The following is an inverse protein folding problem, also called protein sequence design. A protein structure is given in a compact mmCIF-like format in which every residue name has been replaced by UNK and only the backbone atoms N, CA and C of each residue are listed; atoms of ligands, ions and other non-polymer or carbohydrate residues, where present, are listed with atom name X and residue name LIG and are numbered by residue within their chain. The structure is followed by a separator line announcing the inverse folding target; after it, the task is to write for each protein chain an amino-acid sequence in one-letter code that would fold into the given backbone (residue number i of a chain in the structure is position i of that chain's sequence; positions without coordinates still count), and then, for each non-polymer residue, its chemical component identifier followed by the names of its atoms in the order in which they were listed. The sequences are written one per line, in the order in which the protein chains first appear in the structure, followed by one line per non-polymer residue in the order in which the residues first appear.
data_IF_646146678568
#
_entry.id   IF_646146678568
#
_cell.length_a   1.000
_cell.length_b   1.000
_cell.length_c   1.000
_cell.angle_alpha   90.00
_cell.angle_beta   90.00
_cell.angle_gamma   90.00
#
_symmetry.space_group_name_H-M   'P 1'
#
loop_
_entity.id
_entity.type
_entity.pdbx_description
1 polymer ?
#
# COMPACT_ATOMS: atom_id res chain seq x y z
N UNK A 1 25.25 12.33 21.91
CA UNK A 1 25.40 12.84 20.55
C UNK A 1 24.05 13.30 19.76
N UNK A 2 24.32 14.23 18.80
CA UNK A 2 22.90 13.79 18.25
C UNK A 2 22.59 13.26 17.04
N UNK A 3 22.14 12.63 17.10
CA UNK A 3 21.45 11.10 15.62
C UNK A 3 21.73 11.89 14.21
N UNK A 4 21.14 12.66 13.98
CA UNK A 4 21.75 12.99 12.44
C UNK A 4 22.86 13.97 12.38
N UNK A 5 23.99 14.07 13.49
CA UNK A 5 25.53 13.97 13.18
C UNK A 5 25.73 12.56 13.27
N UNK A 6 25.47 11.46 13.80
CA UNK A 6 26.07 10.41 13.41
C UNK A 6 25.64 9.60 12.00
N UNK A 7 24.41 10.07 11.70
CA UNK A 7 23.77 9.75 10.62
C UNK A 7 24.70 10.45 9.43
N UNK A 8 25.20 11.45 9.71
CA UNK A 8 25.95 12.33 8.54
C UNK A 8 27.26 11.26 8.40
N UNK A 9 27.80 11.27 9.41
CA UNK A 9 29.03 10.25 9.92
C UNK A 9 28.77 8.91 8.97
N UNK A 10 28.17 8.53 9.21
CA UNK A 10 27.35 7.08 8.53
C UNK A 10 27.47 7.23 6.97
N UNK A 11 26.69 8.00 6.52
CA UNK A 11 26.45 7.98 5.42
C UNK A 11 27.68 8.63 4.21
N UNK A 12 28.84 9.73 4.90
CA UNK A 12 29.34 10.61 4.37
C UNK A 12 29.04 11.72 4.14
N UNK A 13 27.82 12.10 4.37
CA UNK A 13 27.12 13.24 3.80
C UNK A 13 26.55 13.38 2.80
N UNK A 14 25.89 12.30 2.20
CA UNK A 14 24.58 11.99 1.28
C UNK A 14 24.07 11.02 1.80
N UNK A 15 22.63 11.31 0.87
CA UNK A 15 21.65 9.96 0.63
C UNK A 15 21.95 8.66 1.00
N UNK A 16 21.47 8.15 1.75
CA UNK A 16 21.84 6.26 1.52
C UNK A 16 21.13 5.33 0.52
N UNK A 17 20.17 6.13 -0.01
CA UNK A 17 19.12 5.91 -0.91
C UNK A 17 19.66 6.29 -2.33
N UNK A 18 19.87 7.43 -2.92
CA UNK A 18 19.95 7.71 -3.85
C UNK A 18 21.39 8.51 -4.11
N UNK A 19 22.54 8.69 -3.22
CA UNK A 19 23.66 8.87 -3.53
C UNK A 19 23.57 10.64 -3.09
N UNK A 20 22.53 11.33 -3.14
CA UNK A 20 22.32 13.02 -3.51
C UNK A 20 22.78 13.42 -2.40
N UNK A 21 23.66 14.70 -2.48
CA UNK A 21 24.44 15.49 -1.24
C UNK A 21 23.42 16.35 -0.71
N UNK A 22 22.10 16.94 -1.64
CA UNK A 22 21.55 18.03 -1.49
C UNK A 22 19.53 17.71 -0.62
N UNK A 23 19.86 18.65 0.24
CA UNK A 23 18.22 18.58 1.17
C UNK A 23 18.13 17.63 1.94
N UNK A 24 19.20 16.85 2.82
CA UNK A 24 19.39 15.76 3.52
C UNK A 24 18.34 16.13 4.93
N UNK A 25 17.68 15.53 5.04
CA UNK A 25 16.86 15.01 6.34
C UNK A 25 17.10 13.57 7.01
N UNK A 26 16.79 13.48 8.07
CA UNK A 26 16.93 12.15 8.70
C UNK A 26 15.50 11.94 8.65
N UNK A 27 15.18 10.57 7.93
CA UNK A 27 14.01 9.45 8.51
C UNK A 27 13.96 8.74 9.31
N UNK A 28 12.80 8.75 9.96
CA UNK A 28 12.92 7.80 11.12
C UNK A 28 11.76 6.72 10.26
N UNK A 29 12.44 4.90 10.09
CA UNK A 29 11.27 4.16 9.97
C UNK A 29 10.07 3.68 10.73
N UNK A 30 8.87 3.24 10.44
CA UNK A 30 7.97 3.16 11.35
C UNK A 30 7.61 2.03 10.49
N UNK A 31 7.12 1.09 11.83
CA UNK A 31 6.94 1.17 13.38
C UNK A 31 8.54 1.25 13.77
N UNK A 32 8.42 1.66 14.65
CA UNK A 32 9.55 1.88 15.52
C UNK A 32 9.76 0.76 16.24
N UNK A 33 10.96 0.20 16.82
CA UNK A 33 10.98 -0.84 17.98
C UNK A 33 11.87 -0.01 19.17
N UNK A 34 12.96 0.45 18.71
CA UNK A 34 13.94 1.21 20.14
C UNK A 34 14.27 2.37 19.55
N UNK A 35 14.14 2.80 18.16
CA UNK A 35 14.32 4.05 17.68
C UNK A 35 15.59 4.51 18.11
N UNK A 36 16.06 5.37 16.79
CA UNK A 36 17.63 6.15 16.76
C UNK A 36 17.96 5.70 15.65
N UNK A 37 19.65 5.33 15.98
CA UNK A 37 20.57 5.34 14.30
C UNK A 37 20.17 3.95 13.39
N UNK A 38 19.99 2.75 13.83
CA UNK A 38 19.23 1.93 13.30
C UNK A 38 17.97 1.39 12.89
N UNK A 39 17.61 2.51 13.29
CA UNK A 39 15.79 2.72 12.55
C UNK A 39 16.08 3.91 11.47
N UNK A 40 16.67 4.96 11.77
CA UNK A 40 16.91 6.03 11.21
C UNK A 40 17.59 6.16 9.73
N UNK A 41 17.21 6.84 8.51
CA UNK A 41 18.25 6.70 7.29
C UNK A 41 17.95 8.11 7.53
N UNK A 42 19.46 8.74 6.44
CA UNK A 42 19.70 10.21 5.85
C UNK A 42 19.19 10.14 4.71
N UNK A 43 18.01 10.60 4.22
CA UNK A 43 17.36 10.44 3.26
C UNK A 43 17.93 12.29 2.33
N UNK A 44 17.44 12.39 1.08
CA UNK A 44 17.06 13.45 0.45
C UNK A 44 15.73 13.98 0.71
N UNK A 45 14.93 15.00 0.66
CA UNK A 45 13.30 15.42 0.57
C UNK A 45 12.83 14.46 -0.16
N UNK A 46 13.72 14.44 -1.46
CA UNK A 46 12.46 14.20 -2.71
C UNK A 46 12.26 12.53 -2.32
N UNK A 47 13.42 11.71 -1.95
CA UNK A 47 13.24 10.24 -1.44
C UNK A 47 12.34 9.92 -0.23
N UNK A 48 12.39 11.09 0.52
CA UNK A 48 11.40 10.89 1.54
C UNK A 48 9.81 11.32 1.30
N UNK A 49 9.08 12.39 0.37
CA UNK A 49 8.48 12.95 0.11
C UNK A 49 8.01 11.34 -0.85
N UNK A 50 8.65 10.82 -1.56
CA UNK A 50 7.78 9.56 -2.02
C UNK A 50 8.11 8.56 -1.23
N UNK A 51 8.74 8.09 -0.55
CA UNK A 51 8.13 7.06 0.71
C UNK A 51 7.27 7.37 1.63
N UNK A 52 6.69 8.69 1.61
CA UNK A 52 5.55 9.24 2.29
C UNK A 52 4.47 9.23 1.74
N UNK A 53 4.45 9.80 0.35
CA UNK A 53 3.20 9.44 -0.89
C UNK A 53 3.72 8.97 -2.07
N UNK A 54 2.87 7.10 -2.12
CA UNK A 54 3.00 6.26 -2.60
C UNK A 54 2.39 6.99 -4.36
N UNK A 55 0.99 7.86 -4.25
CA UNK A 55 0.88 8.44 -5.50
C UNK A 55 1.84 9.39 -6.08
N UNK A 56 2.92 9.66 -5.80
CA UNK A 56 4.28 10.49 -6.21
C UNK A 56 5.11 9.68 -6.97
N UNK A 57 5.32 8.66 -6.29
CA UNK A 57 6.40 7.76 -6.97
C UNK A 57 6.85 7.92 -8.26
N UNK A 58 8.05 8.08 -8.13
CA UNK A 58 9.05 8.18 -9.42
C UNK A 58 10.03 7.19 -9.92
N UNK A 59 9.71 5.97 -10.83
CA UNK A 59 10.11 4.80 -10.71
C UNK A 59 11.74 5.12 -11.65
N UNK A 60 11.65 6.97 -12.09
CA UNK A 60 13.61 6.67 -12.27
C UNK A 60 14.02 6.85 -11.46
N UNK A 61 13.77 7.79 -9.96
CA UNK A 61 14.55 7.90 -9.09
C UNK A 61 15.13 6.88 -8.37
N UNK A 62 14.24 5.48 -8.22
CA UNK A 62 14.11 4.40 -7.70
C UNK A 62 15.30 2.95 -8.33
N UNK A 63 15.97 3.72 -9.85
CA UNK A 63 17.24 3.14 -10.15
C UNK A 63 18.29 3.13 -9.14
N UNK A 64 18.65 3.64 -8.25
CA UNK A 64 19.53 3.20 -7.02
C UNK A 64 18.77 2.58 -6.33
N UNK A 65 17.80 2.15 -6.21
CA UNK A 65 17.65 0.48 -5.29
C UNK A 65 18.36 -0.46 -5.86
N UNK A 66 18.72 -0.67 -6.79
CA UNK A 66 19.50 -1.70 -7.18
C UNK A 66 21.24 -2.15 -6.12
N UNK A 67 21.60 -0.76 -5.51
CA UNK A 67 22.90 -0.85 -4.85
C UNK A 67 22.31 -0.45 -3.65
N UNK A 68 21.45 0.39 -3.49
CA UNK A 68 20.84 0.48 -1.72
C UNK A 68 20.46 -0.68 -0.90
N UNK A 69 19.84 -1.71 -1.60
CA UNK A 69 19.84 -3.02 -0.88
C UNK A 69 20.47 -3.86 -0.58
N UNK A 70 21.62 -3.24 -0.65
CA UNK A 70 23.29 -3.98 -0.40
C UNK A 70 23.73 -3.51 0.38
N UNK A 71 23.00 -2.50 1.22
CA UNK A 71 23.58 -1.65 1.95
C UNK A 71 23.96 -2.31 3.35
N UNK A 72 25.46 -1.66 4.07
CA UNK A 72 25.71 -2.64 5.27
C UNK A 72 24.66 -2.34 6.24
N UNK A 73 23.39 -1.42 5.95
CA UNK A 73 23.02 -1.05 7.08
C UNK A 73 21.39 -1.45 7.03
N UNK A 74 21.22 -2.30 7.81
CA UNK A 74 19.51 -2.96 7.78
C UNK A 74 18.12 -1.69 7.58
N UNK A 75 18.65 -0.44 8.22
CA UNK A 75 17.50 0.44 7.84
C UNK A 75 17.56 0.71 6.52
N UNK A 76 18.40 0.90 5.74
CA UNK A 76 18.67 1.21 4.27
C UNK A 76 17.97 0.03 3.62
N UNK A 77 18.22 -1.51 4.07
CA UNK A 77 17.90 -2.48 3.45
C UNK A 77 16.33 -2.37 3.43
N UNK A 78 15.74 -2.18 5.12
CA UNK A 78 14.26 -2.42 5.08
C UNK A 78 13.24 -1.22 3.86
N UNK A 79 13.78 -0.08 4.05
CA UNK A 79 13.40 0.76 3.01
C UNK A 79 13.81 0.74 1.69
N UNK A 80 15.00 0.29 1.25
CA UNK A 80 14.95 -0.46 0.03
C UNK A 80 13.75 -1.70 -0.36
N UNK A 81 13.59 -2.73 0.49
CA UNK A 81 12.85 -3.40 0.35
C UNK A 81 11.38 -3.01 0.44
N UNK A 82 10.81 -2.10 0.93
CA UNK A 82 9.77 -1.36 0.89
C UNK A 82 9.46 -0.78 -0.23
N UNK A 83 10.28 0.30 -1.31
CA UNK A 83 10.31 0.01 -2.44
C UNK A 83 10.06 -0.79 -3.35
N UNK A 84 10.99 -1.29 -3.58
CA UNK A 84 10.77 -2.59 -4.62
C UNK A 84 9.57 -3.07 -4.39
N UNK A 85 9.39 -3.21 -3.49
CA UNK A 85 7.67 -4.09 -3.24
C UNK A 85 6.91 -3.39 -3.47
N UNK A 86 6.93 -1.91 -3.28
CA UNK A 86 6.04 -1.32 -4.04
C UNK A 86 5.83 -1.01 -5.27
N UNK A 87 7.22 -1.09 -6.25
CA UNK A 87 7.68 -0.81 -7.35
C UNK A 87 7.22 -2.23 -8.09
N UNK A 88 6.73 -3.54 -7.32
CA UNK A 88 6.68 -4.68 -7.57
C UNK A 88 7.79 -5.57 -8.90
N UNK A 89 8.83 -5.25 -7.79
CA UNK A 89 10.66 -5.14 -8.53
C UNK A 89 10.84 -6.59 -7.59
N UNK A 90 10.30 -7.85 -8.12
CA UNK A 90 9.77 -9.11 -7.30
C UNK A 90 11.20 -9.87 -7.83
N UNK A 91 11.77 -9.33 -8.84
CA UNK A 91 13.27 -10.02 -9.45
C UNK A 91 14.78 -9.58 -8.15
N UNK A 92 14.34 -8.19 -7.75
CA UNK A 92 15.26 -7.90 -6.69
C UNK A 92 14.89 -8.36 -5.29
N UNK A 93 13.68 -8.56 -5.09
CA UNK A 93 13.40 -8.84 -3.72
C UNK A 93 13.80 -10.69 -3.28
N UNK A 94 13.87 -10.90 -4.34
CA UNK A 94 14.07 -12.72 -3.95
C UNK A 94 15.59 -12.77 -4.19
N UNK A 95 16.45 -11.76 -4.56
CA UNK A 95 17.41 -11.37 -4.35
C UNK A 95 18.02 -10.77 -2.77
N UNK A 96 17.56 -10.32 -1.93
CA UNK A 96 17.72 -9.48 -0.87
C UNK A 96 17.47 -10.93 0.58
N UNK A 97 18.64 -11.19 0.88
CA UNK A 97 18.04 -12.02 2.22
C UNK A 97 18.65 -11.01 3.48
N UNK A 98 17.19 -11.13 4.00
CA UNK A 98 16.61 -10.42 5.66
C UNK A 98 16.50 -11.47 6.41
N UNK A 99 16.58 -11.04 7.59
CA UNK A 99 16.17 -12.40 8.74
C UNK A 99 14.64 -12.11 9.15
N UNK A 100 14.13 -13.55 9.43
CA UNK A 100 12.70 -13.32 9.55
C UNK A 100 12.60 -12.02 10.20
N UNK A 101 12.95 -11.56 10.79
CA UNK A 101 12.63 -10.56 12.06
C UNK A 101 12.83 -9.34 11.53
N UNK A 102 13.33 -9.04 10.66
CA UNK A 102 13.71 -7.54 9.48
C UNK A 102 12.82 -7.75 8.37
N UNK A 103 12.19 -8.73 8.47
CA UNK A 103 11.99 -8.95 6.64
C UNK A 103 10.54 -8.58 7.34
N UNK A 104 10.20 -9.49 8.49
CA UNK A 104 8.99 -8.73 9.57
C UNK A 104 8.83 -7.23 9.63
N UNK A 105 9.24 -6.92 9.91
CA UNK A 105 9.64 -4.69 9.97
C UNK A 105 9.55 -5.19 8.57
N UNK A 106 10.01 -4.94 7.59
CA UNK A 106 9.57 -4.78 6.26
C UNK A 106 8.63 -4.20 6.16
N UNK A 107 7.63 -5.81 5.72
CA UNK A 107 6.43 -5.72 5.45
C UNK A 107 5.56 -5.18 6.80
N UNK A 108 5.76 -4.78 7.46
CA UNK A 108 4.76 -4.60 8.83
C UNK A 108 3.76 -2.74 8.33
N UNK A 109 4.68 -2.57 6.88
CA UNK A 109 3.74 -0.90 6.39
C UNK A 109 2.94 -1.61 5.07
N UNK A 110 2.63 -3.23 4.94
CA UNK A 110 1.93 -3.37 3.89
C UNK A 110 2.67 -3.31 2.48
N UNK A 111 3.40 -2.87 2.62
CA UNK A 111 4.03 -2.44 0.92
C UNK A 111 4.57 -3.74 0.18
N UNK A 112 4.77 -4.77 1.12
CA UNK A 112 4.69 -6.14 0.14
C UNK A 112 3.66 -7.41 0.04
N UNK A 113 2.61 -6.51 0.96
CA UNK A 113 0.91 -7.29 0.14
C UNK A 113 0.57 -7.18 -0.92
N UNK A 114 0.84 -8.19 -1.61
CA UNK A 114 0.78 -8.13 -3.25
C UNK A 114 -0.32 -6.96 -3.70
N UNK A 115 -0.59 -6.34 -4.66
CA UNK A 115 -1.41 -5.57 -5.11
C UNK A 115 -2.56 -6.29 -6.18
N UNK A 116 -2.26 -7.82 -6.08
CA UNK A 116 -3.00 -8.60 -6.21
C UNK A 116 -4.14 -9.29 -5.22
N UNK A 117 -3.41 -8.94 -3.97
CA UNK A 117 -4.96 -8.94 -2.83
C UNK A 117 -5.16 -7.22 -2.95
N UNK A 118 -5.19 -6.43 -3.93
CA UNK A 118 -6.30 -5.39 -3.68
C UNK A 118 -7.73 -6.16 -5.00
N UNK A 119 -8.56 -6.94 -4.10
CA UNK A 119 -10.00 -7.74 -5.21
C UNK A 119 -10.36 -6.20 -5.30
N UNK A 120 -9.98 -5.67 -6.89
CA UNK A 120 -11.16 -4.64 -7.39
C UNK A 120 -12.41 -5.01 -7.72
N UNK A 121 -13.24 -4.62 -6.68
CA UNK A 121 -14.66 -4.64 -7.19
C UNK A 121 -14.83 -3.90 -8.33
N UNK A 122 -15.12 -4.09 -9.39
CA UNK A 122 -15.94 -3.28 -10.81
C UNK A 122 -17.26 -3.29 -10.88
N UNK A 123 -17.99 -2.43 -11.50
CA UNK A 123 -19.26 -2.66 -11.71
C UNK A 123 -19.53 -3.54 -12.88
N UNK A 124 -20.92 -3.06 -13.70
CA UNK A 124 -21.21 -3.64 -14.63
C UNK A 124 -20.90 -3.29 -16.00
N UNK A 125 -20.02 -1.93 -15.50
CA UNK A 125 -19.82 -0.81 -16.55
C UNK A 125 -18.22 -1.37 -17.07
N UNK A 126 -17.48 -1.62 -15.92
CA UNK A 126 -16.02 -1.63 -15.90
C UNK A 126 -15.40 -0.40 -14.42
N UNK A 127 -16.11 -0.19 -14.16
CA UNK A 127 -16.22 1.25 -12.82
C UNK A 127 -15.32 0.75 -11.65
N UNK A 128 -14.38 1.08 -10.90
CA UNK A 128 -13.93 0.66 -10.26
C UNK A 128 -14.55 1.51 -9.14
N UNK A 129 -15.20 0.51 -7.60
CA UNK A 129 -16.03 0.75 -6.89
C UNK A 129 -14.68 0.68 -5.89
N UNK A 130 -15.35 2.09 -5.13
CA UNK A 130 -14.82 2.40 -3.69
C UNK A 130 -15.58 1.92 -2.45
N UNK A 131 -15.54 1.53 -1.42
CA UNK A 131 -16.03 1.89 0.04
C UNK A 131 -16.66 2.71 0.50
N UNK A 132 -17.87 2.88 0.28
CA UNK A 132 -18.98 4.55 0.88
C UNK A 132 -19.20 4.82 -0.71
N UNK A 133 -19.07 4.29 -1.56
CA UNK A 133 -19.56 5.01 -2.88
C UNK A 133 -21.20 4.02 -3.02
N UNK A 134 -21.98 4.93 -3.58
CA UNK A 134 -23.37 4.47 -4.13
C UNK A 134 -23.67 4.15 -5.25
N UNK A 135 -24.17 2.76 -5.89
CA UNK A 135 -24.69 1.61 -6.77
C UNK A 135 -26.18 1.89 -6.81
N UNK A 136 -27.16 1.40 -8.26
CA UNK A 136 -28.18 0.83 -8.37
C UNK A 136 -28.29 -0.52 -9.11
N UNK A 137 -28.47 -0.97 -8.55
CA UNK A 137 -29.33 -2.59 -8.96
C UNK A 137 -29.86 -2.21 -10.45
N UNK A 138 -28.81 -3.29 -11.17
CA UNK A 138 -29.80 -3.26 -12.60
C UNK A 138 -29.99 -4.57 -13.18
N UNK A 139 -30.49 -5.51 -12.00
CA UNK A 139 -31.27 -6.60 -12.15
C UNK A 139 -31.89 -6.87 -10.89
N UNK A 140 -32.93 -7.48 -11.01
CA UNK A 140 -33.78 -8.15 -9.99
C UNK A 140 -33.13 -8.99 -9.17
N UNK A 141 -32.66 -9.11 -7.56
CA UNK A 141 -31.91 -9.76 -7.22
C UNK A 141 -32.70 -10.28 -5.68
N UNK A 142 -32.90 -12.10 -5.62
CA UNK A 142 -33.37 -12.38 -4.07
C UNK A 142 -32.88 -12.50 -3.36
N UNK A 143 -32.51 -11.78 -2.07
CA UNK A 143 -31.95 -12.00 -0.65
C UNK A 143 -31.90 -13.39 -0.33
N UNK A 144 -30.63 -14.17 -0.43
CA UNK A 144 -30.50 -15.45 0.71
C UNK A 144 -31.22 -14.86 1.66
N UNK A 145 -32.03 -15.52 2.90
CA UNK A 145 -32.42 -15.97 4.00
C UNK A 145 -33.51 -15.28 4.01
N UNK A 146 -33.99 -14.26 3.35
CA UNK A 146 -35.20 -13.19 3.33
C UNK A 146 -35.94 -13.85 2.51
N UNK A 147 -37.41 -13.31 2.56
CA UNK A 147 -38.63 -13.49 1.43
C UNK A 147 -38.43 -12.32 0.89
N UNK A 148 -37.30 -11.73 0.82
CA UNK A 148 -37.53 -10.00 0.23
C UNK A 148 -36.25 -9.70 -1.05
N UNK A 149 -37.31 -9.27 -2.03
CA UNK A 149 -36.45 -9.22 -3.69
C UNK A 149 -35.74 -7.43 -3.33
N UNK A 150 -34.71 -7.46 -3.88
CA UNK A 150 -34.25 -6.12 -4.54
C UNK A 150 -34.44 -6.10 -5.42
N UNK A 151 -35.60 -5.09 -5.92
CA UNK A 151 -35.71 -4.78 -6.99
C UNK A 151 -34.90 -3.94 -7.90
N UNK A 152 -34.91 -4.25 -9.71
CA UNK A 152 -34.19 -3.44 -10.46
C UNK A 152 -34.12 -1.48 -10.34
N UNK A 153 -33.29 -0.65 -10.27
CA UNK A 153 -33.13 0.43 -9.81
C UNK A 153 -33.48 1.10 -8.21
N UNK A 154 -33.45 -0.05 -7.39
CA UNK A 154 -33.16 0.01 -6.17
C UNK A 154 -31.84 0.69 -6.05
N UNK A 155 -31.41 1.84 -5.58
CA UNK A 155 -30.08 2.71 -4.57
C UNK A 155 -29.76 2.00 -3.26
N UNK A 156 -28.91 1.78 -3.39
CA UNK A 156 -27.77 1.12 -2.69
C UNK A 156 -26.55 2.09 -2.17
N UNK A 157 -26.65 2.44 -1.45
CA UNK A 157 -25.86 3.85 -0.73
C UNK A 157 -24.85 3.03 0.33
N UNK A 158 -23.74 4.39 0.45
CA UNK A 158 -22.47 3.43 0.90
C UNK A 158 -22.02 2.12 1.10
N UNK A 159 -21.71 1.56 0.32
CA UNK A 159 -21.20 0.01 0.38
C UNK A 159 -20.30 -0.01 0.69
N UNK A 160 -19.80 -1.30 1.47
CA UNK A 160 -18.86 -1.99 1.99
C UNK A 160 -18.08 -3.14 0.99
N UNK A 161 -16.61 -3.04 0.39
CA UNK A 161 -16.15 -4.01 -0.12
C UNK A 161 -15.94 -5.04 0.43
N UNK A 162 -16.20 -5.91 -0.01
CA UNK A 162 -15.62 -7.60 0.35
C UNK A 162 -13.89 -7.93 0.30
N UNK A 163 -13.53 -7.99 1.45
CA UNK A 163 -12.34 -8.58 1.91
C UNK A 163 -11.63 -10.15 0.74
N UNK A 164 -12.38 -10.56 0.49
CA UNK A 164 -12.06 -11.74 0.25
C UNK A 164 -12.23 -12.15 -1.68
N UNK A 165 -13.26 -11.30 -1.75
CA UNK A 165 -14.03 -11.71 -3.24
C UNK A 165 -14.48 -10.52 -3.66
N UNK A 166 -13.64 -10.18 -5.18
CA UNK A 166 -13.81 -9.30 -6.05
C UNK A 166 -15.44 -9.54 -7.01
N UNK A 167 -16.23 -10.49 -6.64
CA UNK A 167 -17.82 -10.19 -6.72
C UNK A 167 -18.46 -9.73 -6.40
N UNK A 168 -18.36 -9.24 -5.13
CA UNK A 168 -19.29 -9.62 -3.79
C UNK A 168 -18.78 -7.96 -3.31
N UNK A 169 -20.01 -7.51 -2.88
CA UNK A 169 -19.91 -6.26 -2.54
C UNK A 169 -21.35 -5.88 -1.16
N UNK A 170 -20.79 -5.69 0.10
CA UNK A 170 -22.27 -5.49 1.09
C UNK A 170 -22.75 -4.53 1.02
N UNK A 171 -24.07 -3.64 1.08
CA UNK A 171 -25.00 -2.88 1.11
C UNK A 171 -26.21 -3.03 1.59
N UNK A 172 -27.06 -2.05 2.25
CA UNK A 172 -28.02 -1.61 2.80
C UNK A 172 -29.08 -1.46 2.18
N UNK A 173 -30.19 -2.33 2.12
CA UNK A 173 -31.77 -2.14 1.13
C UNK A 173 -32.37 -2.43 2.39
N UNK A 174 -33.36 -1.35 2.04
CA UNK A 174 -34.49 -1.40 3.66
C UNK A 174 -34.54 -1.56 4.73
N UNK A 175 -32.78 -1.47 5.11
CA UNK A 175 -32.90 -1.43 6.59
C UNK A 175 -31.89 -3.03 6.52
N UNK A 176 -32.04 -4.12 5.90
CA UNK A 176 -31.11 -4.70 5.93
C UNK A 176 -29.64 -5.19 5.07
N UNK A 177 -28.85 -5.55 5.69
CA UNK A 177 -27.46 -6.14 4.47
C UNK A 177 -27.55 -6.80 3.91
N UNK A 178 -27.27 -6.41 2.71
CA UNK A 178 -27.26 -7.91 2.07
C UNK A 178 -25.79 -7.77 0.87
N UNK A 179 -24.93 -9.17 0.91
CA UNK A 179 -24.28 -9.25 0.02
C UNK A 179 -25.05 -9.47 -2.08
N UNK A 180 -24.14 -8.28 -2.13
CA UNK A 180 -24.51 -7.89 -3.45
C UNK A 180 -23.20 -8.39 -4.99
N UNK A 181 -23.88 -9.05 -5.86
CA UNK A 181 -22.72 -9.08 -6.62
C UNK A 181 -22.68 -8.22 -7.54
N UNK A 182 -21.26 -7.72 -7.63
CA UNK A 182 -20.89 -6.57 -8.64
C UNK A 182 -20.99 -6.21 -9.90
N UNK A 183 -21.26 -7.53 -10.97
CA UNK A 183 -22.10 -7.22 -11.74
C UNK A 183 -23.14 -6.95 -11.89
N UNK A 184 -23.79 -6.55 -11.23
CA UNK A 184 -25.37 -6.87 -11.06
C UNK A 184 -25.68 -5.26 -10.21
N UNK A 185 -24.92 -4.40 -10.36
CA UNK A 185 -24.29 -2.92 -10.06
C UNK A 185 -23.71 -1.77 -10.89
N UNK A 186 -24.22 -1.06 -10.73
CA UNK A 186 -23.91 0.31 -11.61
C UNK A 186 -23.57 1.55 -10.76
N UNK A 187 -22.52 1.80 -10.82
CA UNK A 187 -22.33 3.03 -10.00
C UNK A 187 -22.69 4.23 -10.21
N UNK A 188 -23.21 5.08 -9.20
CA UNK A 188 -24.12 6.23 -9.46
C UNK A 188 -23.15 7.58 -9.74
#
# INVERSE_FOLDING_TARGET
MSLERDLMKRSGGKCELSGATENLKVYQILPTRKGGIEESILASATCIEQIENPEKTDPNLWRCLNESMWSEHLPVQVVSWRMLSRLGKQDLLEQMYLEEEDLAWAKATGEGDDDDTKIVHKDSNGVTLQTGDSVVLIKDLKVKGSSMVAKQGTAVRNIRLDHENAEYIEGKVDGQTIVIITQYVKKI
#
